data_IF_564452539659
#
_entry.id   IF_564452539659
#
_cell.length_a   1.000
_cell.length_b   1.000
_cell.length_c   1.000
_cell.angle_alpha   90.00
_cell.angle_beta   90.00
_cell.angle_gamma   90.00
#
_symmetry.space_group_name_H-M   'P 1'
#
loop_
_entity.id
_entity.type
_entity.pdbx_description
1 polymer ?
#
# COMPACT_ATOMS: atom_id res chain seq x y z
N UNK A 1 -15.19 6.02 -2.67
CA UNK A 1 -14.04 6.38 -1.85
C UNK A 1 -12.75 5.69 -1.62
N UNK A 2 -11.67 6.77 -1.76
CA UNK A 2 -10.61 6.63 -1.84
C UNK A 2 -9.54 6.71 -0.77
N UNK A 3 -8.10 6.04 -0.83
CA UNK A 3 -6.98 6.40 0.08
C UNK A 3 -6.19 7.15 -0.14
N UNK A 4 -5.63 7.81 0.42
CA UNK A 4 -3.95 8.62 0.10
C UNK A 4 -3.07 7.80 0.63
N UNK A 5 -2.12 7.46 0.53
CA UNK A 5 -0.80 7.01 0.96
C UNK A 5 0.31 8.10 0.98
N UNK A 6 0.35 9.18 1.88
CA UNK A 6 1.41 9.59 1.76
C UNK A 6 2.56 9.64 2.24
N UNK A 7 4.16 10.16 1.93
CA UNK A 7 5.12 9.93 2.65
C UNK A 7 4.86 10.69 3.67
N UNK A 8 5.96 10.41 4.66
CA UNK A 8 5.83 11.35 6.27
C UNK A 8 6.57 12.33 5.93
N UNK A 9 7.86 12.08 5.20
CA UNK A 9 8.61 13.30 5.01
C UNK A 9 8.45 14.45 3.68
N UNK A 10 7.54 13.82 2.99
CA UNK A 10 6.88 14.24 1.61
C UNK A 10 7.80 14.90 0.64
N UNK A 11 9.16 13.73 0.56
CA UNK A 11 9.55 13.43 -0.55
C UNK A 11 9.24 12.93 -1.64
N UNK A 12 8.51 12.16 -1.70
CA UNK A 12 7.56 11.63 -3.14
C UNK A 12 6.35 11.91 -2.61
N UNK A 13 5.82 11.83 -4.12
CA UNK A 13 4.25 12.24 -4.48
C UNK A 13 3.35 11.46 -3.44
N UNK A 14 2.08 11.84 -3.17
CA UNK A 14 1.65 11.28 -2.43
C UNK A 14 0.64 9.79 -3.44
N UNK A 15 0.16 8.67 -2.91
CA UNK A 15 -0.45 7.89 -4.21
C UNK A 15 -2.12 7.63 -3.67
N UNK A 16 -2.67 8.05 -4.37
CA UNK A 16 -3.96 7.70 -4.30
C UNK A 16 -4.51 6.44 -4.92
N UNK A 17 -5.73 5.59 -4.21
CA UNK A 17 -5.73 4.50 -4.25
C UNK A 17 -7.46 4.51 -4.23
N UNK A 18 -8.01 3.88 -4.91
CA UNK A 18 -9.56 3.23 -4.78
C UNK A 18 -9.49 2.20 -3.78
N UNK A 19 -10.51 2.60 -2.21
CA UNK A 19 -10.32 1.87 -1.09
C UNK A 19 -10.44 -0.09 -1.56
N UNK A 20 -10.70 -0.75 -2.55
CA UNK A 20 -11.28 -1.94 -2.73
C UNK A 20 -9.65 -2.19 -3.40
N UNK A 21 -8.64 -1.30 -4.12
CA UNK A 21 -7.20 -1.66 -4.34
C UNK A 21 -6.32 -1.68 -2.87
N UNK A 22 -7.08 -0.84 -1.95
CA UNK A 22 -6.10 -0.97 -0.87
C UNK A 22 -6.10 -1.90 0.27
N UNK A 23 -7.60 -2.56 0.17
CA UNK A 23 -7.85 -3.21 1.43
C UNK A 23 -7.84 -4.90 0.49
N UNK A 24 -6.97 -5.35 -0.57
CA UNK A 24 -6.59 -5.95 -1.11
C UNK A 24 -5.76 -5.96 -0.72
N UNK A 25 -4.58 -4.96 -0.58
CA UNK A 25 -3.35 -5.11 -0.16
C UNK A 25 -3.06 -5.25 1.12
N UNK A 26 -4.28 -4.71 2.28
CA UNK A 26 -4.67 -4.92 3.53
C UNK A 26 -4.64 -6.59 4.18
N UNK A 27 -4.99 -7.39 2.92
CA UNK A 27 -5.68 -8.82 3.05
C UNK A 27 -4.37 -9.82 2.59
N UNK A 28 -3.16 -8.97 1.97
CA UNK A 28 -2.55 -10.07 1.62
C UNK A 28 -1.62 -10.74 3.41
N UNK A 29 -1.84 -12.00 2.82
CA UNK A 29 -0.74 -12.97 4.40
C UNK A 29 0.50 -11.95 4.81
N UNK A 30 -0.14 -11.67 6.01
CA UNK A 30 1.74 -11.24 6.53
C UNK A 30 1.36 -9.59 7.10
N UNK A 31 0.74 -9.08 6.31
CA UNK A 31 0.29 -7.66 6.52
C UNK A 31 -0.14 -7.39 8.09
N UNK A 32 -1.35 -8.07 8.60
CA UNK A 32 -1.66 -8.32 9.87
C UNK A 32 -0.13 -8.15 10.55
N UNK A 33 0.55 -8.20 10.28
CA UNK A 33 1.98 -8.27 11.46
C UNK A 33 2.49 -7.17 11.18
N UNK A 34 2.19 -6.43 10.24
CA UNK A 34 2.95 -4.75 10.13
C UNK A 34 2.43 -3.61 10.27
N UNK A 35 1.04 -3.86 10.73
CA UNK A 35 0.35 -2.91 11.28
C UNK A 35 -1.08 -3.30 11.77
N UNK A 36 -2.04 -2.65 12.60
CA UNK A 36 -3.22 -2.96 13.25
C UNK A 36 -4.74 -2.92 12.06
N UNK A 37 -4.72 -4.10 11.14
CA UNK A 37 -5.66 -4.01 10.16
C UNK A 37 -6.78 -4.21 10.25
N UNK A 38 -7.06 -3.20 10.94
CA UNK A 38 -8.89 -3.17 11.59
C UNK A 38 -9.11 -3.13 10.33
N UNK A 39 -10.14 -3.06 9.46
CA UNK A 39 -10.44 -2.50 8.10
C UNK A 39 -11.39 -1.46 7.61
N UNK A 40 -11.12 -0.72 8.74
CA UNK A 40 -11.64 0.63 8.91
C UNK A 40 -10.74 1.49 8.22
N UNK A 41 -11.53 2.91 7.54
CA UNK A 41 -10.69 3.92 7.33
C UNK A 41 -9.75 4.43 8.30
N UNK A 42 -9.58 3.79 9.46
CA UNK A 42 -8.26 4.16 10.19
C UNK A 42 -7.08 4.91 9.97
N UNK A 43 -6.64 5.11 10.35
CA UNK A 43 -5.10 6.19 9.55
C UNK A 43 -4.00 5.22 9.85
N UNK A 44 -3.31 4.69 8.92
CA UNK A 44 -2.46 3.63 9.05
C UNK A 44 -1.37 4.72 9.21
N UNK A 45 -0.27 4.84 10.60
CA UNK A 45 0.64 5.48 10.77
C UNK A 45 2.19 4.12 10.94
N UNK A 46 2.87 4.53 9.73
CA UNK A 46 3.51 3.03 9.21
C UNK A 46 5.10 3.87 9.10
N UNK A 47 6.45 2.74 9.53
CA UNK A 47 7.43 3.65 9.96
C UNK A 47 7.89 2.56 8.73
N UNK A 48 9.18 3.37 8.16
CA UNK A 48 10.64 3.00 7.05
C UNK A 48 10.11 1.44 6.66
N UNK A 49 10.80 0.89 7.50
CA UNK A 49 11.34 -0.58 8.27
C UNK A 49 9.91 -1.83 7.35
N UNK A 50 8.70 -1.15 8.20
CA UNK A 50 7.42 -1.57 7.90
C UNK A 50 7.14 -1.49 6.43
N UNK A 51 7.01 -0.03 5.79
CA UNK A 51 7.17 0.11 4.55
C UNK A 51 7.37 -0.95 3.88
N UNK A 52 9.59 -1.11 3.88
CA UNK A 52 9.81 -1.86 2.97
C UNK A 52 9.26 -3.47 3.10
N UNK A 53 9.34 -4.07 4.44
CA UNK A 53 8.66 -5.54 4.47
C UNK A 53 7.39 -5.06 3.74
N UNK A 54 5.99 -4.28 3.69
CA UNK A 54 5.17 -4.57 2.95
C UNK A 54 5.25 -4.57 1.55
N UNK A 55 6.17 -3.53 0.77
CA UNK A 55 6.68 -4.13 -0.59
C UNK A 55 6.92 -5.41 -0.80
N UNK A 56 7.79 -6.42 0.04
CA UNK A 56 8.11 -7.61 -0.32
C UNK A 56 7.23 -8.23 -0.01
N UNK A 57 6.12 -8.34 0.91
CA UNK A 57 4.76 -8.69 0.43
C UNK A 57 4.33 -9.14 -0.47
N UNK A 58 3.82 -7.65 -1.02
CA UNK A 58 3.39 -7.14 -2.26
C UNK A 58 3.91 -7.56 -3.85
N UNK A 59 5.70 -7.53 -3.56
CA UNK A 59 6.03 -8.43 -4.66
C UNK A 59 6.03 -9.75 -5.46
N UNK A 60 5.75 -10.56 -4.00
CA UNK A 60 5.45 -12.29 -4.20
C UNK A 60 4.10 -12.61 -4.11
N UNK A 61 2.89 -11.33 -3.94
CA UNK A 61 1.44 -11.69 -3.90
C UNK A 61 1.12 -11.80 -5.85
N UNK A 62 -0.16 -12.70 -5.79
CA UNK A 62 -0.88 -12.44 -6.78
C UNK A 62 -2.15 -11.95 -6.78
N UNK A 63 -2.25 -10.49 -7.10
CA UNK A 63 -3.44 -9.93 -7.48
C UNK A 63 -4.48 -10.29 -7.96
N UNK A 64 -5.47 -9.92 -7.35
CA UNK A 64 -6.73 -10.65 -8.06
C UNK A 64 -7.37 -9.78 -9.10
N UNK A 65 -7.93 -10.88 -9.94
CA UNK A 65 -8.57 -10.33 -11.29
C UNK A 65 -9.34 -9.12 -11.55
N UNK A 66 -8.74 -8.36 -12.22
CA UNK A 66 -9.33 -6.90 -12.20
C UNK A 66 -8.92 -6.47 -11.40
N UNK A 67 -7.48 -6.62 -10.27
CA UNK A 67 -7.02 -5.25 -9.46
C UNK A 67 -6.05 -4.68 -10.41
N UNK A 68 -6.24 -2.81 -9.69
CA UNK A 68 -5.66 -2.41 -11.27
C UNK A 68 -6.14 -2.07 -11.65
N UNK A 69 -7.61 -2.11 -12.77
CA UNK A 69 -8.35 -2.20 -14.04
C UNK A 69 -7.38 -1.23 -14.94
N UNK A 70 -7.36 0.20 -14.57
CA UNK A 70 -6.89 1.31 -15.06
C UNK A 70 -5.17 0.87 -15.71
N UNK A 71 -5.06 0.21 -15.51
CA UNK A 71 -3.17 -0.01 -15.70
C UNK A 71 -2.63 -1.54 -15.98
N UNK A 72 -3.42 -2.17 -15.19
CA UNK A 72 -3.00 -3.87 -14.94
C UNK A 72 -2.83 -3.88 -13.46
N UNK A 73 -2.58 -5.18 -13.35
CA UNK A 73 -2.02 -5.20 -12.32
C UNK A 73 -0.44 -5.47 -11.84
N UNK A 74 0.51 -5.90 -13.25
CA UNK A 74 1.44 -5.69 -12.71
C UNK A 74 1.96 -4.17 -12.25
N UNK A 75 1.60 -3.49 -13.23
CA UNK A 75 2.16 -1.67 -13.12
C UNK A 75 1.71 -1.31 -11.97
N UNK A 76 0.46 -1.73 -11.05
CA UNK A 76 -0.51 -1.76 -9.62
C UNK A 76 0.74 -1.68 -8.78
N UNK A 77 1.42 -3.26 -9.26
CA UNK A 77 2.14 -3.57 -7.90
C UNK A 77 3.50 -2.74 -8.21
N UNK A 78 4.06 -2.98 -9.30
CA UNK A 78 5.14 -1.82 -9.29
C UNK A 78 4.93 -0.36 -8.83
N UNK A 79 4.20 0.61 -9.10
CA UNK A 79 4.14 1.66 -8.19
C UNK A 79 4.30 1.88 -7.15
N UNK A 80 3.15 0.95 -6.47
CA UNK A 80 3.16 0.30 -4.58
C UNK A 80 4.65 0.34 -4.01
N UNK A 81 5.28 -0.85 -4.88
CA UNK A 81 6.50 -1.40 -4.38
C UNK A 81 7.26 0.12 -4.17
N UNK A 82 7.83 0.81 -5.38
CA UNK A 82 8.34 1.76 -5.73
C UNK A 82 8.31 2.93 -4.63
N UNK A 83 6.69 3.26 -4.34
CA UNK A 83 6.72 3.98 -3.49
C UNK A 83 6.69 3.83 -2.33
N UNK A 84 6.54 2.46 -1.57
CA UNK A 84 6.93 1.53 -0.28
C UNK A 84 8.63 1.77 -0.56
N UNK A 85 9.11 2.00 -1.32
CA UNK A 85 10.51 1.26 -1.37
C UNK A 85 11.35 2.92 -1.35
N UNK A 86 10.73 3.80 -1.27
CA UNK A 86 11.15 5.09 -1.68
C UNK A 86 10.67 6.11 -0.25
N UNK A 87 9.77 5.86 0.07
CA UNK A 87 9.30 6.42 1.80
C UNK A 87 10.09 6.37 2.53
N UNK A 88 10.03 7.36 3.69
CA UNK A 88 10.29 7.47 4.94
C UNK A 88 9.86 6.61 5.98
N UNK A 89 8.26 6.13 5.67
CA UNK A 89 7.39 5.90 6.30
C UNK A 89 6.43 6.45 5.60
N UNK A 90 4.97 6.24 5.86
CA UNK A 90 3.51 6.81 5.51
C UNK A 90 2.55 6.67 6.28
N UNK A 91 1.77 7.56 5.56
CA UNK A 91 0.35 8.10 6.39
C UNK A 91 -0.66 7.50 5.70
N UNK A 92 -1.88 7.39 5.85
CA UNK A 92 -3.25 6.76 5.13
C UNK A 92 -4.27 7.84 5.70
N UNK A 93 -5.05 8.37 4.50
CA UNK A 93 -5.85 9.52 5.09
C UNK A 93 -7.37 8.40 4.16
#
# INVERSE_FOLDING_TARGET
MTVELVDKDQNIPSLGLPNGTWFAVLNIPGVETLFSTQKTNDPIDCSRSKARKLADLIDRWIPPEGWFSDIGAEKGKEYLIDFFCNCKGFRTH
#
